data_IF_151125188863
#
_entry.id   IF_151125188863
#
_cell.length_a   1.000
_cell.length_b   1.000
_cell.length_c   1.000
_cell.angle_alpha   90.00
_cell.angle_beta   90.00
_cell.angle_gamma   90.00
#
_symmetry.space_group_name_H-M   'P 1'
#
loop_
_entity.id
_entity.type
_entity.pdbx_description
1 polymer ?
#
# COMPACT_ATOMS: atom_id res chain seq x y z
N UNK A 1 11.93 -29.88 15.03
CA UNK A 1 12.87 -28.84 15.49
C UNK A 1 11.66 -27.67 15.18
N UNK A 2 10.99 -26.81 15.94
CA UNK A 2 10.13 -25.68 15.36
C UNK A 2 10.74 -24.70 14.82
N UNK A 3 10.76 -24.98 13.50
CA UNK A 3 11.10 -24.00 12.46
C UNK A 3 10.48 -22.33 12.86
N UNK A 4 9.05 -22.56 12.69
CA UNK A 4 8.14 -21.29 13.31
C UNK A 4 8.92 -20.37 14.11
N UNK A 5 9.70 -20.42 15.16
CA UNK A 5 10.43 -19.72 15.33
C UNK A 5 11.82 -18.74 15.27
N UNK A 6 12.17 -18.71 13.77
CA UNK A 6 12.85 -18.16 13.23
C UNK A 6 12.62 -17.71 11.82
N UNK A 7 13.00 -16.62 11.83
CA UNK A 7 13.28 -15.64 10.73
C UNK A 7 13.41 -16.79 9.06
N UNK A 8 12.95 -16.09 8.27
CA UNK A 8 13.38 -16.69 6.94
C UNK A 8 14.80 -16.57 6.78
N UNK A 9 15.17 -15.37 6.90
CA UNK A 9 16.89 -14.57 6.96
C UNK A 9 17.79 -15.50 7.26
N UNK A 10 17.38 -16.19 8.77
CA UNK A 10 17.97 -17.02 9.73
C UNK A 10 17.86 -18.36 9.37
N UNK A 11 16.87 -18.86 8.55
CA UNK A 11 16.84 -20.39 8.15
C UNK A 11 17.59 -20.52 6.59
N UNK A 12 18.12 -19.55 6.20
CA UNK A 12 18.81 -19.04 4.54
C UNK A 12 20.32 -19.46 5.26
N UNK A 13 20.37 -18.28 6.42
CA UNK A 13 21.73 -18.02 6.95
C UNK A 13 22.60 -19.62 7.15
N UNK A 14 21.65 -20.40 8.21
CA UNK A 14 21.95 -21.35 8.80
C UNK A 14 22.38 -22.88 7.76
N UNK A 15 21.91 -22.63 6.37
CA UNK A 15 22.30 -23.40 5.44
C UNK A 15 23.51 -22.86 5.09
N UNK A 16 23.98 -21.84 4.83
CA UNK A 16 24.71 -21.19 4.02
C UNK A 16 25.89 -21.07 5.18
N UNK A 17 26.03 -21.08 6.40
CA UNK A 17 26.59 -21.37 7.61
C UNK A 17 27.79 -22.97 7.06
N UNK A 18 26.62 -23.65 6.95
CA UNK A 18 26.81 -25.14 7.23
C UNK A 18 27.37 -25.43 6.00
N UNK A 19 27.33 -24.80 4.84
CA UNK A 19 27.79 -25.23 3.45
C UNK A 19 29.20 -24.51 3.54
N UNK A 20 29.22 -22.89 3.91
CA UNK A 20 30.66 -22.86 4.16
C UNK A 20 31.80 -23.78 4.63
N UNK A 21 31.08 -24.21 6.48
CA UNK A 21 32.04 -25.06 7.49
C UNK A 21 32.23 -26.36 5.97
N UNK A 22 31.70 -26.93 5.22
CA UNK A 22 31.71 -28.03 4.48
C UNK A 22 32.88 -27.76 3.53
N UNK A 23 32.49 -26.26 3.10
CA UNK A 23 33.56 -26.14 2.41
C UNK A 23 34.92 -25.78 2.76
N UNK A 24 35.04 -25.06 3.92
CA UNK A 24 36.26 -24.77 4.88
C UNK A 24 37.21 -26.14 5.04
N UNK A 25 36.25 -26.93 5.90
CA UNK A 25 36.36 -28.38 5.39
C UNK A 25 37.21 -29.09 4.85
N UNK A 26 37.05 -29.38 3.71
CA UNK A 26 37.23 -30.12 2.29
C UNK A 26 38.54 -29.06 2.20
N UNK A 27 38.44 -28.14 1.92
CA UNK A 27 39.70 -26.58 1.67
C UNK A 27 40.70 -27.49 2.76
N UNK A 28 40.71 -26.99 4.17
CA UNK A 28 41.50 -27.79 4.86
C UNK A 28 42.06 -29.06 4.77
N UNK A 29 41.51 -30.34 4.77
CA UNK A 29 41.63 -31.60 4.56
C UNK A 29 42.62 -31.78 2.72
N UNK A 30 42.21 -30.94 1.78
CA UNK A 30 42.90 -30.68 0.62
C UNK A 30 44.00 -29.87 0.69
N UNK A 31 44.52 -28.77 1.72
CA UNK A 31 46.08 -28.38 2.23
C UNK A 31 46.83 -29.19 2.72
N UNK A 32 45.82 -29.82 3.81
CA UNK A 32 46.59 -30.83 4.44
C UNK A 32 47.38 -32.01 3.37
N UNK A 33 46.52 -32.62 2.60
CA UNK A 33 46.83 -33.20 1.81
C UNK A 33 47.95 -33.62 1.08
N UNK A 34 47.74 -32.17 0.49
CA UNK A 34 48.88 -31.82 -0.53
C UNK A 34 50.34 -31.55 0.55
N UNK A 35 50.11 -30.75 1.70
CA UNK A 35 51.71 -30.84 2.41
C UNK A 35 52.09 -32.29 2.78
N UNK A 36 51.22 -33.01 3.38
CA UNK A 36 51.71 -34.75 3.63
C UNK A 36 52.38 -35.60 2.57
N UNK A 37 51.28 -35.25 1.17
CA UNK A 37 51.84 -35.37 -0.05
C UNK A 37 53.29 -35.13 -0.63
N UNK A 38 53.89 -34.14 -0.59
CA UNK A 38 54.98 -33.38 -0.60
C UNK A 38 56.18 -33.83 -0.22
N UNK A 39 55.46 -33.85 1.94
CA UNK A 39 56.57 -35.03 2.37
C UNK A 39 57.31 -35.96 2.23
N UNK A 40 55.98 -36.87 1.80
CA UNK A 40 56.20 -38.01 1.40
C UNK A 40 56.96 -37.92 0.17
N UNK A 41 57.01 -37.24 -0.85
CA UNK A 41 57.58 -37.16 -2.28
C UNK A 41 59.28 -36.42 -1.80
N UNK A 42 59.47 -35.37 -1.05
CA UNK A 42 60.80 -35.65 -0.65
C UNK A 42 61.41 -36.62 -0.02
N UNK A 43 61.27 -37.00 0.95
CA UNK A 43 61.57 -38.80 1.46
C UNK A 43 61.97 -39.62 0.40
N UNK A 44 60.88 -39.70 -0.30
CA UNK A 44 60.87 -40.86 -1.51
C UNK A 44 62.50 -40.36 -2.55
N UNK A 45 62.46 -38.79 -2.81
CA UNK A 45 63.48 -38.58 -3.58
C UNK A 45 64.77 -38.62 -2.80
N UNK A 46 64.88 -38.34 -2.03
CA UNK A 46 66.15 -38.37 -0.80
C UNK A 46 66.82 -39.66 -0.77
N UNK A 47 65.39 -40.87 -0.71
CA UNK A 47 66.15 -41.96 -0.45
C UNK A 47 66.31 -42.76 -2.07
N UNK A 48 65.95 -42.40 -3.12
CA UNK A 48 66.17 -42.59 -4.45
C UNK A 48 67.24 -41.75 -4.60
N UNK A 49 67.83 -40.94 -4.59
CA UNK A 49 69.20 -40.16 -4.28
C UNK A 49 70.34 -40.88 -3.95
N UNK A 50 70.20 -41.35 -2.53
CA UNK A 50 71.08 -42.44 -1.77
C UNK A 50 70.92 -43.57 -3.09
N UNK A 51 70.48 -44.41 -3.03
CA UNK A 51 70.54 -45.35 -4.33
C UNK A 51 71.25 -45.03 -4.89
N UNK A 52 71.47 -44.21 -5.89
CA UNK A 52 71.84 -43.45 -7.22
C UNK A 52 72.99 -43.11 -6.86
N UNK A 53 73.80 -42.08 -5.38
CA UNK A 53 75.02 -42.23 -5.46
C UNK A 53 75.88 -43.36 -4.35
N UNK A 54 74.89 -44.53 -4.17
CA UNK A 54 75.98 -45.90 -3.79
C UNK A 54 76.01 -46.60 -5.35
N UNK A 55 75.24 -46.37 -6.13
CA UNK A 55 75.25 -46.72 -7.69
C UNK A 55 76.45 -46.78 -8.16
N UNK A 56 76.37 -45.30 -8.22
CA UNK A 56 77.82 -44.67 -8.40
C UNK A 56 78.97 -45.04 -7.77
N UNK A 57 79.15 -44.62 -6.54
CA UNK A 57 80.37 -45.13 -5.82
C UNK A 57 80.75 -46.62 -6.35
N UNK A 58 79.47 -47.67 -6.64
CA UNK A 58 80.19 -48.97 -7.05
C UNK A 58 80.56 -49.09 -8.32
N UNK A 59 80.36 -48.20 -9.17
CA UNK A 59 81.21 -47.89 -10.87
C UNK A 59 82.43 -47.86 -10.72
N UNK A 60 82.57 -46.39 -9.65
CA UNK A 60 83.41 -45.71 -9.13
C UNK A 60 84.54 -47.23 -8.59
N UNK A 61 84.09 -47.79 -7.90
CA UNK A 61 84.97 -48.93 -6.96
C UNK A 61 85.45 -49.95 -8.51
N UNK A 62 84.71 -50.62 -8.89
CA UNK A 62 84.68 -50.86 -10.10
C UNK A 62 85.96 -50.91 -11.19
N UNK A 63 85.95 -49.33 -11.52
CA UNK A 63 86.76 -48.60 -11.95
C UNK A 63 88.32 -48.62 -11.43
N UNK A 64 88.31 -48.60 -10.23
CA UNK A 64 89.91 -48.75 -9.48
C UNK A 64 90.20 -49.95 -9.48
N UNK A 65 89.55 -51.11 -9.60
CA UNK A 65 89.50 -52.70 -9.12
C UNK A 65 90.23 -52.59 -10.53
N UNK A 66 89.31 -52.25 -11.95
CA UNK A 66 89.77 -52.48 -13.13
C UNK A 66 91.39 -52.09 -13.41
N UNK A 67 91.40 -50.95 -12.82
CA UNK A 67 93.04 -49.99 -13.22
C UNK A 67 94.10 -51.16 -12.30
N UNK A 68 94.01 -51.48 -11.11
CA UNK A 68 94.70 -52.06 -10.37
C UNK A 68 95.17 -53.58 -10.71
N UNK A 69 94.17 -53.98 -11.48
CA UNK A 69 94.46 -55.29 -12.53
C UNK A 69 95.05 -54.60 -13.73
N UNK A 70 94.78 -53.85 -14.10
CA UNK A 70 95.59 -53.16 -15.44
C UNK A 70 97.16 -53.16 -14.84
N UNK A 71 97.64 -52.62 -13.96
CA UNK A 71 98.92 -52.19 -13.53
C UNK A 71 99.36 -54.03 -13.35
N UNK A 72 98.91 -55.09 -12.61
CA UNK A 72 99.42 -56.13 -12.47
C UNK A 72 99.38 -56.97 -14.25
N UNK A 73 98.42 -56.55 -15.11
CA UNK A 73 98.81 -57.68 -16.31
C UNK A 73 99.99 -56.31 -16.99
N UNK A 74 100.30 -55.37 -16.97
CA UNK A 74 101.20 -54.57 -17.50
C UNK A 74 102.01 -53.57 -16.81
N UNK A 75 103.01 -53.83 -16.05
CA UNK A 75 103.58 -52.19 -14.89
C UNK A 75 104.49 -51.88 -15.40
N UNK A 76 104.61 -51.81 -17.14
CA UNK A 76 105.24 -50.97 -17.86
C UNK A 76 105.09 -49.18 -17.45
N UNK A 77 106.43 -48.38 -17.23
CA UNK A 77 106.27 -47.20 -16.90
C UNK A 77 105.02 -45.98 -17.33
N UNK A 78 105.05 -45.99 -19.28
CA UNK A 78 103.90 -45.13 -19.51
C UNK A 78 102.30 -46.05 -19.50
N UNK A 79 102.35 -47.05 -19.18
CA UNK A 79 101.34 -47.56 -18.42
C UNK A 79 100.97 -47.53 -16.86
N UNK A 80 101.32 -46.90 -15.96
CA UNK A 80 101.70 -46.95 -14.97
C UNK A 80 101.13 -45.38 -14.66
N UNK A 81 101.76 -44.71 -15.43
CA UNK A 81 101.64 -43.31 -15.53
C UNK A 81 100.65 -42.73 -15.75
N UNK A 82 99.83 -43.38 -16.76
CA UNK A 82 98.02 -43.26 -17.08
C UNK A 82 97.10 -43.63 -16.19
N UNK A 83 97.51 -45.24 -15.79
CA UNK A 83 96.84 -45.64 -14.58
C UNK A 83 96.86 -44.55 -13.33
N UNK A 84 97.73 -43.93 -12.86
CA UNK A 84 98.39 -43.50 -11.70
C UNK A 84 97.26 -41.50 -12.13
N UNK A 85 97.31 -41.26 -13.27
CA UNK A 85 96.30 -40.26 -13.54
C UNK A 85 94.68 -40.87 -13.25
N UNK A 86 94.48 -41.86 -13.97
CA UNK A 86 93.13 -42.39 -13.62
C UNK A 86 92.65 -42.57 -12.28
N UNK A 87 93.72 -43.56 -11.17
CA UNK A 87 93.52 -43.86 -9.88
C UNK A 87 93.40 -42.57 -9.24
N UNK A 88 94.06 -41.68 -9.43
CA UNK A 88 93.63 -40.29 -8.41
C UNK A 88 92.63 -39.55 -9.27
N UNK A 89 92.21 -39.47 -10.54
CA UNK A 89 90.71 -39.11 -10.78
C UNK A 89 89.62 -39.82 -9.62
N UNK A 90 89.49 -41.23 -9.99
CA UNK A 90 88.39 -41.79 -9.39
C UNK A 90 88.62 -41.53 -7.93
N UNK A 91 90.08 -42.04 -7.07
CA UNK A 91 89.83 -41.38 -5.60
C UNK A 91 89.07 -40.13 -5.43
N UNK A 92 90.09 -38.94 -6.24
CA UNK A 92 88.36 -37.65 -5.93
C UNK A 92 87.72 -37.69 -5.91
N UNK A 93 86.77 -38.23 -7.20
CA UNK A 93 85.39 -38.60 -6.98
C UNK A 93 84.84 -39.09 -6.15
N UNK A 94 85.37 -40.58 -6.01
CA UNK A 94 84.58 -40.98 -4.74
C UNK A 94 84.74 -40.24 -3.29
N UNK A 95 85.99 -39.98 -3.34
CA UNK A 95 85.91 -38.80 -1.88
C UNK A 95 84.71 -38.12 -1.66
N UNK A 96 84.85 -37.24 -2.90
CA UNK A 96 83.53 -36.58 -2.87
C UNK A 96 82.32 -36.82 -3.14
N UNK A 97 81.86 -37.68 -3.58
CA UNK A 97 80.54 -38.62 -3.62
C UNK A 97 80.63 -38.85 -2.31
N UNK A 98 81.48 -39.83 -1.42
CA UNK A 98 81.05 -39.69 -0.26
C UNK A 98 81.01 -39.37 0.87
N UNK A 99 81.31 -37.91 0.78
CA UNK A 99 81.75 -36.76 1.40
C UNK A 99 80.07 -36.26 1.37
N UNK A 100 79.86 -35.58 0.01
CA UNK A 100 78.41 -35.18 -0.14
C UNK A 100 77.36 -36.24 0.68
N UNK A 101 76.81 -36.97 0.12
CA UNK A 101 76.77 -38.29 0.20
C UNK A 101 76.24 -38.35 2.32
N UNK A 102 77.45 -38.30 2.98
CA UNK A 102 77.29 -38.20 4.25
C UNK A 102 77.58 -37.01 5.22
N UNK A 103 77.54 -36.16 4.20
CA UNK A 103 76.92 -34.75 4.92
C UNK A 103 75.20 -34.32 4.74
N UNK A 104 74.66 -34.85 3.88
CA UNK A 104 72.93 -34.58 3.75
C UNK A 104 72.10 -35.91 4.03
N UNK A 105 73.10 -36.89 4.67
CA UNK A 105 72.39 -38.52 4.72
C UNK A 105 71.86 -38.36 6.70
N UNK A 106 71.04 -38.43 6.62
CA UNK A 106 70.07 -38.60 8.42
C UNK A 106 70.51 -39.90 8.69
N UNK A 107 70.51 -39.97 10.24
CA UNK A 107 71.25 -40.98 11.11
C UNK A 107 71.41 -42.29 10.17
N UNK A 108 70.92 -42.83 10.10
CA UNK A 108 70.52 -44.17 9.86
C UNK A 108 71.67 -44.18 8.54
N UNK A 109 71.41 -43.46 7.40
CA UNK A 109 71.81 -43.65 6.29
C UNK A 109 73.46 -43.39 6.55
N UNK A 110 74.19 -42.27 7.36
CA UNK A 110 75.28 -41.76 8.16
C UNK A 110 76.01 -42.95 8.63
N UNK A 111 75.40 -43.53 9.37
CA UNK A 111 75.85 -44.93 9.67
C UNK A 111 76.50 -46.02 8.79
N UNK A 112 75.66 -46.15 7.23
CA UNK A 112 75.94 -47.08 6.41
C UNK A 112 77.31 -46.37 5.68
N UNK A 113 77.18 -45.09 5.39
CA UNK A 113 78.32 -44.25 4.88
C UNK A 113 79.79 -44.21 5.63
N UNK A 114 79.50 -44.50 6.84
CA UNK A 114 80.70 -44.65 7.50
C UNK A 114 81.41 -45.90 7.90
N UNK A 115 80.49 -47.13 7.49
CA UNK A 115 81.36 -48.09 6.97
C UNK A 115 81.41 -48.45 5.52
N UNK A 116 80.63 -47.62 4.76
CA UNK A 116 81.47 -47.18 3.31
C UNK A 116 82.97 -46.66 3.50
N UNK A 117 82.95 -45.49 4.23
CA UNK A 117 83.79 -44.59 4.38
C UNK A 117 85.17 -45.90 4.99
N UNK A 118 85.12 -46.48 6.07
CA UNK A 118 85.75 -47.29 6.37
C UNK A 118 86.58 -48.11 5.78
N UNK A 119 85.33 -49.44 5.02
CA UNK A 119 85.64 -50.32 4.10
C UNK A 119 86.49 -49.43 2.52
N UNK A 120 86.12 -48.07 2.36
CA UNK A 120 87.16 -48.11 1.19
C UNK A 120 88.39 -47.10 1.30
N UNK A 121 88.89 -46.30 2.85
CA UNK A 121 90.10 -46.39 3.17
C UNK A 121 90.83 -47.35 3.56
N UNK A 122 90.03 -48.48 3.60
CA UNK A 122 91.18 -50.16 3.98
C UNK A 122 91.63 -50.79 2.28
N UNK A 123 90.81 -50.58 1.17
CA UNK A 123 90.97 -50.32 0.39
C UNK A 123 92.08 -49.95 -0.32
N UNK A 124 91.58 -48.41 -0.54
CA UNK A 124 92.84 -47.36 -0.65
C UNK A 124 94.62 -47.72 -0.10
N UNK A 125 94.54 -48.04 0.48
CA UNK A 125 95.57 -48.82 1.54
C UNK A 125 95.98 -49.70 0.60
N UNK A 126 95.52 -51.00 0.01
CA UNK A 126 95.61 -52.06 -0.32
C UNK A 126 96.46 -51.73 -2.17
N UNK A 127 95.53 -50.77 -2.74
CA UNK A 127 95.55 -50.08 -3.85
C UNK A 127 97.02 -49.06 -4.01
N UNK A 128 97.24 -48.11 -3.14
CA UNK A 128 98.54 -47.52 -3.00
C UNK A 128 99.60 -48.64 -2.46
N UNK A 129 99.57 -49.81 -1.36
CA UNK A 129 100.64 -50.73 -1.67
C UNK A 129 100.60 -51.30 -3.07
N UNK A 130 99.74 -51.60 -3.87
CA UNK A 130 100.28 -52.03 -5.41
C UNK A 130 100.98 -50.76 -6.26
N UNK A 131 100.96 -49.85 -5.53
CA UNK A 131 101.28 -48.82 -6.53
C UNK A 131 102.74 -48.23 -6.58
N UNK A 132 103.19 -48.52 -5.03
CA UNK A 132 104.17 -48.15 -4.48
C UNK A 132 105.48 -49.56 -4.77
N UNK A 133 104.81 -50.85 -4.96
CA UNK A 133 105.33 -51.91 -5.50
C UNK A 133 105.81 -51.56 -6.86
N UNK A 134 104.57 -51.43 -7.74
CA UNK A 134 104.86 -51.23 -9.65
C UNK A 134 106.09 -50.01 -9.65
N UNK A 135 105.72 -48.94 -8.63
CA UNK A 135 106.56 -47.52 -8.63
C UNK A 135 107.96 -48.17 -8.86
N UNK A 136 108.98 -49.59 -8.16
CA UNK A 136 109.79 -49.96 -7.87
C UNK A 136 110.47 -50.24 -8.98
N UNK A 137 109.82 -50.40 -10.55
CA UNK A 137 110.33 -51.00 -11.74
C UNK A 137 111.60 -50.11 -12.22
N UNK A 138 112.24 -48.76 -11.67
CA UNK A 138 113.61 -48.17 -11.65
C UNK A 138 114.93 -48.93 -10.92
N UNK A 139 114.33 -49.90 -10.38
CA UNK A 139 115.55 -50.38 -9.16
C UNK A 139 115.84 -51.97 -9.47
N UNK A 140 116.96 -52.34 -10.91
CA UNK A 140 117.11 -53.72 -10.42
C UNK A 140 116.66 -54.51 -10.70
N UNK A 141 115.77 -54.49 -10.65
CA UNK A 141 114.57 -56.10 -10.38
C UNK A 141 113.58 -56.41 -11.48
N UNK A 142 113.66 -57.86 -11.94
CA UNK A 142 113.41 -58.69 -12.99
C UNK A 142 111.39 -58.56 -12.57
N UNK A 143 111.08 -57.75 -14.30
CA UNK A 143 110.03 -57.67 -14.61
C UNK A 143 108.80 -58.76 -13.93
N UNK A 144 109.23 -60.18 -13.89
CA UNK A 144 109.11 -61.24 -13.59
C UNK A 144 108.78 -61.61 -12.11
N UNK A 145 109.51 -60.78 -11.09
CA UNK A 145 109.39 -61.19 -9.83
C UNK A 145 108.65 -59.72 -9.17
N UNK A 146 108.47 -58.24 -9.49
CA UNK A 146 107.85 -57.09 -9.36
C UNK A 146 106.39 -57.59 -10.12
N UNK A 147 106.05 -58.20 -10.77
CA UNK A 147 104.26 -59.04 -11.10
C UNK A 147 104.22 -59.65 -10.40
N UNK A 148 104.97 -60.85 -9.78
CA UNK A 148 104.55 -61.73 -9.35
C UNK A 148 104.15 -60.65 -7.27
N UNK A 149 104.87 -60.03 -7.05
CA UNK A 149 104.13 -59.35 -5.85
C UNK A 149 103.40 -58.08 -5.94
N UNK A 150 103.15 -57.54 -7.29
CA UNK A 150 101.88 -56.74 -7.51
C UNK A 150 101.14 -57.91 -7.53
N UNK A 151 100.86 -58.92 -8.07
CA UNK A 151 99.41 -59.85 -8.17
C UNK A 151 99.34 -60.65 -6.78
N UNK A 152 100.14 -60.41 -6.07
CA UNK A 152 100.41 -61.12 -4.76
C UNK A 152 99.02 -59.93 -3.70
N UNK A 153 99.86 -59.05 -4.17
CA UNK A 153 99.02 -57.14 -3.34
C UNK A 153 97.59 -57.68 -3.99
N UNK A 154 97.04 -57.41 -5.37
CA UNK A 154 96.30 -57.29 -5.72
C UNK A 154 95.26 -58.26 -5.08
N UNK A 155 95.70 -59.52 -5.46
CA UNK A 155 95.16 -60.43 -4.41
C UNK A 155 94.81 -60.44 -3.14
N UNK A 156 95.36 -59.88 -2.66
CA UNK A 156 95.32 -59.55 -1.30
C UNK A 156 93.93 -58.67 -1.16
N UNK A 157 93.67 -57.66 -1.74
CA UNK A 157 93.38 -56.26 -2.22
C UNK A 157 91.88 -56.74 -2.85
N UNK A 158 92.04 -57.63 -3.64
CA UNK A 158 90.63 -58.35 -3.79
C UNK A 158 89.48 -58.62 -2.81
N UNK A 159 89.72 -58.98 -1.44
CA UNK A 159 89.25 -59.26 -0.56
C UNK A 159 88.38 -57.99 0.18
N UNK A 160 89.54 -56.89 0.02
CA UNK A 160 88.87 -55.45 0.89
C UNK A 160 88.00 -54.86 -0.24
N UNK A 161 88.76 -55.24 -1.23
CA UNK A 161 87.60 -54.30 -2.55
C UNK A 161 85.92 -55.59 -2.67
N UNK A 162 85.83 -56.97 -2.48
CA UNK A 162 84.76 -57.30 -2.19
C UNK A 162 84.09 -56.86 -0.59
N UNK A 163 85.04 -56.81 0.23
CA UNK A 163 84.17 -56.31 1.68
C UNK A 163 83.54 -54.56 1.42
N UNK A 164 84.14 -53.29 0.26
CA UNK A 164 84.11 -52.30 0.33
C UNK A 164 82.75 -52.24 -0.81
N UNK A 165 82.54 -53.44 -1.95
CA UNK A 165 81.18 -53.66 -2.47
C UNK A 165 80.28 -54.32 -2.06
N UNK A 166 80.27 -55.01 -1.02
CA UNK A 166 79.68 -55.67 0.30
C UNK A 166 78.66 -54.24 1.22
N UNK A 167 79.52 -53.47 1.29
CA UNK A 167 79.24 -52.10 1.97
C UNK A 167 78.18 -51.51 0.97
N UNK A 168 78.79 -51.08 0.03
CA UNK A 168 78.21 -49.95 -0.43
C UNK A 168 76.14 -50.92 -1.16
N UNK A 169 76.55 -52.08 -1.85
CA UNK A 169 75.42 -53.06 -2.04
C UNK A 169 74.43 -52.88 -0.55
N UNK A 170 74.67 -53.21 0.57
CA UNK A 170 74.17 -53.02 1.54
C UNK A 170 73.64 -51.96 2.04
N UNK A 171 74.32 -50.51 1.62
CA UNK A 171 73.76 -49.25 1.48
C UNK A 171 72.93 -49.07 0.18
N UNK A 172 72.96 -49.57 -0.83
CA UNK A 172 72.08 -49.13 -1.81
C UNK A 172 70.89 -49.69 -1.50
N UNK A 173 70.44 -51.03 -1.37
CA UNK A 173 69.87 -51.94 -0.53
C UNK A 173 68.98 -51.26 0.37
N UNK A 174 69.34 -50.77 1.38
CA UNK A 174 68.92 -50.08 2.19
C UNK A 174 68.10 -48.71 1.71
N UNK A 175 68.70 -47.75 0.85
CA UNK A 175 68.11 -46.65 0.60
C UNK A 175 66.92 -47.04 -0.48
N UNK A 176 66.82 -47.84 -1.59
CA UNK A 176 65.81 -48.74 -2.09
C UNK A 176 64.73 -49.14 -1.55
N UNK A 177 65.40 -49.68 -0.33
CA UNK A 177 64.30 -50.41 0.66
C UNK A 177 63.27 -49.27 0.98
N UNK A 178 64.26 -48.00 1.76
CA UNK A 178 63.56 -46.93 1.84
C UNK A 178 62.73 -45.97 0.99
N UNK A 179 63.09 -46.03 0.15
CA UNK A 179 62.49 -45.80 -1.09
C UNK A 179 61.40 -46.34 -1.65
N UNK A 180 61.30 -47.53 -1.40
CA UNK A 180 60.02 -48.17 -2.15
C UNK A 180 58.68 -48.29 -0.76
N UNK A 181 59.71 -48.00 0.66
CA UNK A 181 58.52 -47.82 1.86
C UNK A 181 57.80 -46.63 1.64
N UNK A 182 58.60 -45.29 1.29
CA UNK A 182 58.08 -44.10 1.10
C UNK A 182 57.37 -44.14 0.03
N UNK A 183 57.18 -44.63 -0.90
CA UNK A 183 56.37 -45.12 -2.09
C UNK A 183 54.87 -45.91 -1.74
N UNK A 184 55.47 -46.98 -1.19
CA UNK A 184 53.71 -47.62 -0.92
C UNK A 184 53.00 -46.84 0.37
N UNK A 185 54.20 -45.95 1.26
CA UNK A 185 53.24 -44.82 2.21
C UNK A 185 52.78 -44.05 1.94
N UNK A 186 53.36 -43.70 0.44
CA UNK A 186 52.66 -42.32 -0.57
C UNK A 186 51.36 -43.07 -1.46
N UNK A 187 51.47 -43.84 -1.49
CA UNK A 187 50.15 -44.69 -2.42
C UNK A 187 49.18 -44.61 -1.37
N UNK A 188 49.17 -45.19 -0.23
CA UNK A 188 48.45 -45.60 1.14
C UNK A 188 47.82 -44.63 1.34
N UNK A 189 48.33 -43.30 1.91
CA UNK A 189 48.40 -42.27 1.99
C UNK A 189 47.37 -41.13 1.27
N UNK A 190 47.47 -41.33 -0.33
CA UNK A 190 47.28 -40.75 -1.14
C UNK A 190 45.49 -41.45 -0.96
N UNK A 191 45.28 -42.95 -1.29
CA UNK A 191 43.97 -43.45 -1.38
C UNK A 191 42.93 -42.59 0.25
N UNK A 192 43.86 -42.99 1.19
CA UNK A 192 43.05 -42.71 2.36
C UNK A 192 42.77 -41.34 2.34
N UNK A 193 43.73 -40.48 1.93
CA UNK A 193 43.38 -39.01 1.67
C UNK A 193 41.98 -38.59 1.39
N UNK A 194 42.46 -39.08 -0.30
CA UNK A 194 41.21 -39.03 -1.31
C UNK A 194 39.97 -40.21 -1.16
N UNK A 195 40.05 -41.21 -0.14
CA UNK A 195 38.13 -41.34 0.12
C UNK A 195 38.14 -40.79 1.46
N UNK A 196 38.85 -39.96 2.17
CA UNK A 196 38.24 -38.90 2.99
C UNK A 196 37.80 -37.53 2.85
N UNK A 197 38.55 -37.02 1.66
CA UNK A 197 37.79 -36.38 0.84
C UNK A 197 36.44 -36.11 0.19
N UNK A 198 36.48 -37.61 -0.55
CA UNK A 198 35.55 -38.06 -1.17
C UNK A 198 34.06 -37.98 -0.35
N UNK A 199 34.66 -38.55 0.95
CA UNK A 199 33.68 -39.07 2.05
C UNK A 199 33.18 -37.76 2.66
N UNK A 200 33.65 -36.75 3.16
CA UNK A 200 33.50 -35.41 3.75
C UNK A 200 32.47 -34.75 2.84
N UNK A 201 32.88 -34.78 1.31
CA UNK A 201 31.84 -34.20 0.06
C UNK A 201 30.95 -34.77 0.21
N UNK A 202 30.70 -35.87 -0.15
CA UNK A 202 29.91 -36.50 -0.08
C UNK A 202 28.52 -36.61 1.18
N UNK A 203 28.87 -36.57 2.35
CA UNK A 203 28.32 -36.12 3.40
C UNK A 203 28.21 -34.95 3.85
N UNK A 204 28.29 -34.03 3.01
CA UNK A 204 28.10 -32.20 3.34
C UNK A 204 27.46 -32.29 2.58
N UNK A 205 27.30 -32.83 1.33
CA UNK A 205 26.15 -32.70 0.00
C UNK A 205 24.94 -33.12 0.60
N UNK A 206 24.66 -34.58 1.34
CA UNK A 206 23.83 -35.50 1.34
C UNK A 206 23.05 -34.30 2.79
N UNK A 207 23.89 -33.87 3.95
CA UNK A 207 23.52 -32.86 4.88
C UNK A 207 22.75 -31.94 4.14
N UNK A 208 23.88 -31.16 3.25
CA UNK A 208 23.26 -29.79 2.72
C UNK A 208 21.76 -30.01 2.34
N UNK A 209 21.89 -31.27 1.51
CA UNK A 209 20.28 -30.91 0.38
C UNK A 209 19.17 -31.64 1.12
N UNK A 210 19.73 -32.59 2.70
CA UNK A 210 18.42 -33.21 3.45
C UNK A 210 18.61 -31.74 4.62
N UNK A 211 19.16 -31.09 4.76
CA UNK A 211 18.32 -29.68 5.69
C UNK A 211 18.05 -28.64 4.79
N UNK A 212 18.48 -28.33 3.48
CA UNK A 212 17.69 -27.91 2.22
C UNK A 212 16.61 -27.74 2.33
N UNK A 213 16.25 -29.22 1.80
CA UNK A 213 15.28 -30.05 1.80
C UNK A 213 14.18 -29.58 2.91
N UNK A 214 14.25 -30.24 4.03
CA UNK A 214 13.75 -29.85 5.46
C UNK A 214 13.12 -28.40 5.74
N UNK A 215 13.90 -27.33 5.58
CA UNK A 215 14.12 -26.16 5.71
C UNK A 215 13.05 -25.48 4.47
N UNK A 216 13.28 -25.45 3.49
CA UNK A 216 12.73 -24.95 2.09
C UNK A 216 11.09 -25.97 2.14
N UNK A 217 10.49 -27.05 2.35
CA UNK A 217 9.80 -27.97 2.70
C UNK A 217 8.73 -27.28 3.53
N UNK A 218 9.73 -27.63 4.87
CA UNK A 218 8.36 -27.43 6.07
C UNK A 218 8.66 -26.12 6.62
N UNK A 219 10.02 -25.48 6.68
CA UNK A 219 9.92 -24.04 6.99
C UNK A 219 9.23 -22.66 6.57
N UNK A 220 9.22 -22.87 5.21
CA UNK A 220 8.98 -21.69 4.03
C UNK A 220 8.00 -22.32 3.06
N UNK A 221 8.19 -23.10 2.02
CA UNK A 221 6.94 -23.50 1.19
C UNK A 221 5.60 -24.06 1.64
N UNK A 222 5.40 -25.00 2.75
CA UNK A 222 4.05 -25.47 3.04
C UNK A 222 3.29 -24.87 4.08
N UNK A 223 4.33 -23.47 4.61
CA UNK A 223 3.30 -22.38 5.55
C UNK A 223 2.86 -21.34 4.11
N UNK A 224 3.80 -21.28 3.56
CA UNK A 224 3.25 -20.11 2.68
C UNK A 224 2.36 -20.76 1.95
N UNK A 225 2.07 -21.76 1.14
CA UNK A 225 1.01 -22.59 0.71
C UNK A 225 -0.36 -22.86 1.46
N UNK A 226 -0.30 -22.71 2.76
CA UNK A 226 -1.38 -22.67 3.76
C UNK A 226 -1.76 -20.99 4.03
N UNK A 227 -1.37 -20.22 4.04
CA UNK A 227 -1.36 -18.90 4.10
C UNK A 227 -2.51 -18.29 2.72
N UNK A 228 -1.52 -18.58 1.64
CA UNK A 228 -2.16 -18.55 0.91
C UNK A 228 -3.23 -19.19 0.10
N UNK A 229 -3.57 -20.27 0.13
CA UNK A 229 -4.98 -21.40 1.17
C UNK A 229 -6.12 -20.25 1.49
N UNK A 230 -5.33 -20.29 2.84
CA UNK A 230 -6.51 -19.25 4.14
C UNK A 230 -7.00 -17.90 3.03
N UNK A 231 -5.88 -17.30 2.42
CA UNK A 231 -6.56 -16.08 1.66
C UNK A 231 -7.28 -16.07 1.17
N UNK A 232 -6.99 -16.89 -0.18
CA UNK A 232 -7.90 -17.56 -1.15
C UNK A 232 -9.35 -17.76 -0.79
N UNK A 233 -10.04 -18.66 0.46
CA UNK A 233 -10.88 -18.98 1.19
C UNK A 233 -11.74 -17.75 1.98
N UNK A 234 -11.07 -16.87 2.43
CA UNK A 234 -11.14 -15.57 2.99
C UNK A 234 -12.06 -14.54 1.68
N UNK A 235 -10.92 -14.19 0.29
CA UNK A 235 -11.51 -13.49 -0.66
C UNK A 235 -12.85 -14.20 -1.33
N UNK A 236 -13.08 -15.64 -0.99
CA UNK A 236 -14.23 -16.44 -1.62
C UNK A 236 -14.99 -16.11 -0.82
N UNK A 237 -15.46 -15.37 0.60
CA UNK A 237 -16.07 -15.22 1.57
C UNK A 237 -16.53 -16.14 2.50
N UNK A 238 -15.76 -17.60 2.51
CA UNK A 238 -15.56 -17.91 3.59
C UNK A 238 -14.72 -17.42 5.09
N UNK A 239 -15.34 -16.73 5.94
CA UNK A 239 -15.25 -16.37 7.23
C UNK A 239 -15.01 -17.77 8.27
N UNK A 240 -15.72 -18.34 7.99
CA UNK A 240 -14.97 -20.00 9.03
C UNK A 240 -13.67 -20.86 8.53
N UNK A 241 -13.14 -19.96 7.78
CA UNK A 241 -11.60 -20.64 7.61
C UNK A 241 -10.80 -20.55 8.73
N UNK A 242 -9.97 -21.27 9.08
CA UNK A 242 -9.01 -21.54 10.45
C UNK A 242 -7.93 -20.32 10.07
N UNK A 243 -7.29 -19.43 10.43
CA UNK A 243 -5.46 -18.74 9.85
C UNK A 243 -4.57 -19.29 10.45
N UNK A 244 -4.01 -20.53 9.45
CA UNK A 244 -2.62 -20.69 9.84
C UNK A 244 -1.34 -20.21 10.02
N UNK A 245 -0.76 -20.38 11.33
CA UNK A 245 0.51 -19.93 11.95
C UNK A 245 0.54 -18.75 12.88
N UNK A 246 -0.56 -18.46 13.45
CA UNK A 246 -0.73 -17.00 13.88
C UNK A 246 0.28 -17.43 15.55
N UNK A 247 0.68 -18.26 15.31
CA UNK A 247 1.46 -18.58 17.25
C UNK A 247 3.57 -18.37 16.63
N UNK A 248 3.11 -18.59 15.27
CA UNK A 248 4.67 -18.41 14.71
C UNK A 248 5.38 -17.00 14.68
N UNK A 249 6.54 -17.01 14.96
CA UNK A 249 7.38 -16.07 15.70
C UNK A 249 8.20 -15.03 14.45
N UNK A 250 8.11 -16.08 12.93
CA UNK A 250 8.60 -15.54 11.87
C UNK A 250 7.69 -14.65 10.98
N UNK A 251 8.25 -14.39 9.97
CA UNK A 251 7.67 -12.89 9.17
C UNK A 251 6.21 -14.24 8.55
N UNK A 252 6.52 -14.97 8.43
CA UNK A 252 4.83 -15.79 8.08
C UNK A 252 3.90 -15.17 9.23
N UNK A 253 4.41 -15.64 10.51
CA UNK A 253 3.53 -15.42 11.23
C UNK A 253 2.99 -13.96 11.76
N UNK A 254 4.14 -13.14 11.31
CA UNK A 254 3.40 -11.55 10.71
C UNK A 254 2.15 -11.68 9.88
N UNK A 255 2.43 -12.06 8.66
CA UNK A 255 1.52 -12.51 7.63
C UNK A 255 0.34 -12.96 8.46
N UNK A 256 0.33 -13.99 8.99
CA UNK A 256 -0.98 -15.07 9.34
C UNK A 256 -1.73 -14.11 10.56
N UNK A 257 -0.66 -12.98 11.20
CA UNK A 257 -1.99 -12.05 12.67
C UNK A 257 -2.36 -11.19 11.51
N UNK A 258 -1.78 -10.56 10.36
CA UNK A 258 -2.22 -9.37 9.75
C UNK A 258 -3.37 -10.04 8.80
N UNK A 259 -3.72 -11.49 8.47
CA UNK A 259 -4.33 -11.90 8.30
C UNK A 259 -6.12 -12.18 8.85
N UNK A 260 -5.49 -12.44 9.85
CA UNK A 260 -6.81 -12.96 11.13
C UNK A 260 -7.19 -11.58 11.39
N UNK A 261 -6.49 -10.49 11.29
CA UNK A 261 -7.15 -9.09 11.53
C UNK A 261 -7.81 -8.71 10.81
N UNK A 262 -7.69 -9.15 9.22
CA UNK A 262 -8.02 -9.23 8.01
C UNK A 262 -9.67 -9.73 7.76
N UNK A 263 -9.74 -11.20 8.39
CA UNK A 263 -10.46 -11.83 9.02
C UNK A 263 -11.93 -11.04 9.90
N UNK A 264 -11.34 -10.69 11.11
CA UNK A 264 -12.19 -10.22 11.96
C UNK A 264 -12.71 -9.65 11.41
N UNK A 265 -12.13 -8.06 10.70
CA UNK A 265 -12.61 -6.99 10.10
C UNK A 265 -14.18 -7.56 9.18
N UNK A 266 -13.48 -8.24 8.16
CA UNK A 266 -14.79 -9.03 7.25
C UNK A 266 -15.95 -9.88 8.53
N UNK A 267 -16.08 -10.31 9.25
CA UNK A 267 -16.82 -10.88 9.91
C UNK A 267 -17.66 -9.60 10.35
N UNK A 268 -16.88 -8.87 11.45
CA UNK A 268 -17.57 -7.41 11.68
C UNK A 268 -18.34 -6.71 10.60
N UNK A 269 -18.25 -6.90 9.24
CA UNK A 269 -18.82 -6.04 8.43
C UNK A 269 -20.13 -6.66 7.96
N UNK A 270 -19.74 -8.13 7.70
CA UNK A 270 -21.11 -9.02 7.63
C UNK A 270 -22.08 -8.92 8.54
N UNK A 271 -21.82 -8.85 9.85
CA UNK A 271 -22.79 -8.62 11.02
C UNK A 271 -22.80 -7.11 11.10
N UNK A 272 -22.18 -6.35 10.82
CA UNK A 272 -23.18 -4.89 10.42
C UNK A 272 -23.92 -4.89 9.67
N UNK A 273 -23.62 -5.42 8.39
CA UNK A 273 -24.67 -5.79 7.10
C UNK A 273 -25.64 -6.50 7.81
N UNK A 274 -25.74 -7.51 8.37
CA UNK A 274 -26.68 -8.29 8.22
C UNK A 274 -27.93 -7.12 9.94
N UNK A 275 -27.10 -6.39 10.13
CA UNK A 275 -28.07 -5.70 11.61
C UNK A 275 -28.29 -4.26 10.77
N UNK A 276 -27.54 -3.96 9.45
CA UNK A 276 -28.19 -2.93 8.92
C UNK A 276 -29.48 -3.47 7.87
N UNK A 277 -29.50 -4.66 7.48
CA UNK A 277 -30.66 -5.40 6.30
C UNK A 277 -31.88 -5.39 7.73
N UNK A 278 -31.89 -6.10 9.07
CA UNK A 278 -32.74 -5.73 9.33
C UNK A 278 -33.46 -4.52 10.31
N UNK A 279 -32.25 -3.92 10.56
CA UNK A 279 -32.92 -2.70 10.83
C UNK A 279 -33.75 -1.63 9.73
N UNK A 280 -33.30 -2.13 8.50
CA UNK A 280 -34.02 -1.68 7.47
C UNK A 280 -35.38 -2.25 7.21
N UNK A 281 -35.63 -3.41 6.92
CA UNK A 281 -36.87 -3.82 7.46
C UNK A 281 -37.85 -3.65 8.70
N UNK A 282 -37.09 -3.28 9.63
CA UNK A 282 -37.37 -2.55 10.85
C UNK A 282 -38.72 -1.25 10.49
N UNK A 283 -37.40 -0.02 9.90
CA UNK A 283 -37.67 0.99 9.68
C UNK A 283 -39.21 0.90 8.78
N UNK A 284 -39.14 0.24 8.03
CA UNK A 284 -39.90 -0.10 6.74
C UNK A 284 -41.32 -0.48 7.32
N UNK A 285 -41.99 -1.00 8.39
CA UNK A 285 -42.72 -1.79 8.90
C UNK A 285 -43.37 -0.30 9.39
N UNK A 286 -42.14 -0.16 10.58
CA UNK A 286 -42.74 1.13 10.99
C UNK A 286 -43.08 2.23 10.19
N UNK A 287 -42.65 2.77 9.27
CA UNK A 287 -43.12 3.78 7.87
C UNK A 287 -44.31 3.36 7.38
N UNK A 288 -44.54 1.92 7.26
CA UNK A 288 -46.23 1.91 6.96
C UNK A 288 -47.00 1.73 8.03
N UNK A 289 -46.63 1.53 9.34
CA UNK A 289 -47.51 1.41 10.84
C UNK A 289 -48.01 2.98 10.47
N UNK A 290 -46.88 3.86 10.67
CA UNK A 290 -46.82 5.68 10.32
C UNK A 290 -47.93 6.20 9.01
N UNK A 291 -48.04 5.94 8.17
CA UNK A 291 -48.79 5.75 6.98
C UNK A 291 -50.22 5.70 6.91
N UNK A 292 -50.49 4.58 7.46
CA UNK A 292 -51.45 3.95 8.14
C UNK A 292 -52.40 4.94 8.83
N UNK A 293 -51.70 5.45 10.04
CA UNK A 293 -51.96 6.35 11.09
C UNK A 293 -52.56 7.64 9.99
N UNK A 294 -51.72 8.08 9.33
CA UNK A 294 -51.87 9.76 8.64
C UNK A 294 -53.04 9.17 7.81
N UNK A 295 -53.26 8.06 7.06
CA UNK A 295 -54.00 7.74 5.96
C UNK A 295 -55.88 8.18 7.37
N UNK A 296 -55.89 7.17 8.27
CA UNK A 296 -57.12 7.60 8.98
C UNK A 296 -57.09 8.42 9.88
N UNK A 297 -56.07 9.55 10.23
CA UNK A 297 -56.33 10.61 10.43
C UNK A 297 -56.77 11.93 9.59
N UNK A 298 -56.44 11.62 8.35
CA UNK A 298 -56.70 11.94 6.76
C UNK A 298 -57.93 12.36 6.60
N UNK A 299 -58.69 11.17 6.50
CA UNK A 299 -60.09 10.22 6.78
C UNK A 299 -60.68 11.42 7.54
N UNK A 300 -60.72 11.01 9.02
CA UNK A 300 -61.22 11.88 10.18
C UNK A 300 -61.15 13.60 9.79
N UNK A 301 -60.09 13.82 9.43
CA UNK A 301 -59.98 15.93 9.18
C UNK A 301 -61.27 16.03 7.81
N UNK A 302 -60.65 14.91 6.96
CA UNK A 302 -62.11 15.76 5.39
C UNK A 302 -63.23 15.37 6.18
N UNK A 303 -63.78 14.18 6.78
CA UNK A 303 -65.17 13.71 7.47
C UNK A 303 -65.87 15.42 8.05
N UNK A 304 -64.51 16.39 8.95
CA UNK A 304 -65.34 16.97 9.52
C UNK A 304 -65.04 18.29 8.51
N UNK A 305 -64.37 18.44 7.99
CA UNK A 305 -64.26 19.68 6.76
C UNK A 305 -65.84 19.53 5.98
N UNK A 306 -65.88 18.91 5.44
CA UNK A 306 -67.53 18.08 4.97
C UNK A 306 -68.63 18.59 5.76
N UNK A 307 -68.59 18.46 6.85
CA UNK A 307 -69.77 18.46 7.77
C UNK A 307 -69.77 19.88 7.98
N UNK A 308 -68.19 20.84 8.07
CA UNK A 308 -68.41 22.12 8.28
C UNK A 308 -69.15 22.98 7.16
N UNK A 309 -68.94 22.40 5.95
CA UNK A 309 -69.04 22.79 4.77
C UNK A 309 -70.62 22.80 4.27
N UNK A 310 -71.39 21.82 4.77
CA UNK A 310 -72.95 21.20 4.18
C UNK A 310 -73.67 22.36 5.83
N UNK A 311 -72.69 22.02 6.56
CA UNK A 311 -73.63 23.45 7.90
C UNK A 311 -73.58 24.39 7.13
N UNK A 312 -72.89 25.41 6.75
CA UNK A 312 -72.87 26.52 5.88
C UNK A 312 -73.40 26.73 4.94
N UNK A 313 -74.08 25.78 4.02
CA UNK A 313 -74.39 25.82 2.67
C UNK A 313 -76.14 25.87 3.54
N UNK A 314 -76.56 24.81 4.58
CA UNK A 314 -77.93 25.06 5.20
C UNK A 314 -78.19 26.37 5.73
N UNK A 315 -77.43 27.16 6.25
CA UNK A 315 -77.30 28.07 6.87
C UNK A 315 -77.75 29.45 5.80
N UNK A 316 -77.34 29.43 4.85
CA UNK A 316 -76.93 30.48 3.80
C UNK A 316 -78.15 30.06 3.05
N UNK A 317 -78.81 28.87 3.11
CA UNK A 317 -80.31 28.37 2.03
C UNK A 317 -81.41 29.04 3.24
N UNK A 318 -80.92 29.08 4.35
CA UNK A 318 -82.30 29.97 5.21
C UNK A 318 -82.36 31.14 5.34
N UNK A 319 -80.94 31.79 5.14
CA UNK A 319 -80.86 33.25 4.99
C UNK A 319 -81.19 33.73 3.68
N UNK A 320 -81.14 32.79 2.47
CA UNK A 320 -82.10 33.63 1.01
C UNK A 320 -83.10 33.42 1.18
N UNK A 321 -83.89 32.23 2.06
CA UNK A 321 -85.19 32.49 2.39
C UNK A 321 -85.63 33.58 3.06
N UNK A 322 -85.24 34.02 4.29
CA UNK A 322 -86.02 35.17 4.95
C UNK A 322 -85.48 36.16 4.55
N UNK A 323 -84.27 36.40 3.31
CA UNK A 323 -84.23 37.48 2.18
C UNK A 323 -85.14 37.65 1.56
N UNK A 324 -85.39 36.81 0.67
CA UNK A 324 -86.77 36.64 0.22
C UNK A 324 -88.53 37.04 0.68
N UNK A 325 -88.56 36.71 2.10
CA UNK A 325 -89.68 37.34 2.48
C UNK A 325 -89.29 38.40 2.82
N UNK A 326 -88.78 39.08 3.43
CA UNK A 326 -88.64 40.64 3.41
C UNK A 326 -88.45 41.13 2.31
N UNK A 327 -88.03 40.90 1.05
CA UNK A 327 -88.38 41.56 -0.22
C UNK A 327 -90.05 41.69 -0.57
N UNK A 328 -90.62 40.36 -0.25
CA UNK A 328 -92.04 40.30 -0.45
C UNK A 328 -92.87 41.67 0.15
N UNK A 329 -92.35 41.65 1.63
CA UNK A 329 -92.84 42.78 2.35
C UNK A 329 -92.37 44.23 2.08
N UNK A 330 -91.02 44.21 1.68
CA UNK A 330 -90.67 45.72 1.35
C UNK A 330 -91.54 45.86 0.37
N UNK A 331 -92.22 44.99 -1.52
CA UNK A 331 -93.17 44.98 -2.08
C UNK A 331 -94.35 45.94 -1.47
N UNK A 332 -94.63 44.93 -1.15
CA UNK A 332 -96.14 45.33 -0.42
C UNK A 332 -96.54 47.24 0.30
N UNK A 333 -95.27 47.11 0.78
CA UNK A 333 -95.24 48.54 1.51
C UNK A 333 -95.02 49.56 0.90
N UNK A 334 -94.36 49.26 -0.33
CA UNK A 334 -94.00 50.10 -2.08
C UNK A 334 -95.29 50.26 -2.01
N UNK A 335 -96.36 49.41 -2.60
CA UNK A 335 -97.68 49.53 -2.99
C UNK A 335 -98.20 50.49 -1.86
N UNK A 336 -98.43 50.52 -1.07
CA UNK A 336 -99.26 50.59 -0.11
C UNK A 336 -99.27 52.64 0.26
N UNK A 337 -97.78 52.32 0.02
CA UNK A 337 -97.16 53.82 -0.10
C UNK A 337 -97.73 54.86 -1.03
N UNK A 338 -97.26 54.19 -2.45
CA UNK A 338 -98.00 54.91 -3.86
C UNK A 338 -99.56 55.09 -3.78
N UNK A 339 -99.92 53.78 -3.15
CA UNK A 339 -101.81 54.52 -3.11
C UNK A 339 -101.68 55.57 -2.11
N UNK A 340 -101.31 55.86 -1.62
CA UNK A 340 -100.93 56.90 -0.13
C UNK A 340 -101.05 58.39 -0.93
N UNK A 341 -99.92 58.06 -1.90
CA UNK A 341 -99.22 59.24 -2.28
C UNK A 341 -100.19 59.86 -3.87
N UNK A 342 -100.70 58.86 -4.38
CA UNK A 342 -101.92 59.02 -5.41
C UNK A 342 -103.47 59.67 -4.77
N UNK A 343 -104.07 59.33 -3.61
CA UNK A 343 -104.60 60.01 -3.18
C UNK A 343 -104.83 61.04 -2.82
N UNK A 344 -103.54 61.54 -2.11
CA UNK A 344 -102.74 62.93 -1.95
C UNK A 344 -102.98 63.55 -2.76
N UNK A 345 -102.32 63.50 -4.02
CA UNK A 345 -102.05 64.17 -5.33
C UNK A 345 -103.51 64.80 -6.02
N UNK A 346 -104.79 63.74 -5.65
CA UNK A 346 -106.33 64.08 -5.94
C UNK A 346 -106.27 64.94 -4.84
N UNK A 347 -106.30 64.81 -3.84
CA UNK A 347 -106.41 66.44 -2.61
C UNK A 347 -105.83 67.33 -2.75
N UNK A 348 -104.23 67.54 -3.18
CA UNK A 348 -104.01 68.74 -3.66
C UNK A 348 -104.79 69.48 -5.29
N UNK A 349 -104.98 68.15 -5.90
CA UNK A 349 -106.01 68.76 -7.26
C UNK A 349 -106.99 69.40 -6.52
N UNK A 350 -108.33 69.10 -5.97
CA UNK A 350 -109.34 68.76 -5.29
C UNK A 350 -109.03 70.77 -4.30
N UNK A 351 -107.89 70.79 -3.88
CA UNK A 351 -107.69 72.48 -3.19
C UNK A 351 -107.54 72.88 -4.35
N UNK A 352 -106.56 72.87 -5.15
CA UNK A 352 -106.47 73.83 -6.50
C UNK A 352 -107.59 73.92 -6.85
N UNK A 353 -108.70 73.21 -7.34
CA UNK A 353 -110.03 73.69 -7.52
C UNK A 353 -111.04 74.65 -7.02
N UNK A 354 -110.83 74.61 -5.73
CA UNK A 354 -111.58 75.40 -5.07
C UNK A 354 -110.66 76.69 -4.29
N UNK A 355 -109.92 76.97 -4.58
CA UNK A 355 -109.18 77.98 -4.53
C UNK A 355 -108.99 78.69 -5.76
N UNK A 356 -109.41 78.21 -6.84
CA UNK A 356 -109.52 78.93 -7.84
C UNK A 356 -110.99 79.86 -7.58
N UNK A 357 -112.06 78.98 -7.62
CA UNK A 357 -113.25 78.86 -7.35
C UNK A 357 -113.37 80.57 -6.56
N UNK A 358 -112.69 80.38 -5.24
CA UNK A 358 -112.82 81.67 -4.12
C UNK A 358 -111.92 82.65 -5.05
N UNK A 359 -110.77 82.63 -5.79
CA UNK A 359 -110.09 83.69 -6.95
C UNK A 359 -111.58 84.14 -7.62
N UNK A 360 -112.43 83.50 -8.42
CA UNK A 360 -113.48 84.27 -9.00
C UNK A 360 -114.67 84.92 -8.25
N UNK A 361 -114.79 84.50 -6.57
CA UNK A 361 -115.53 84.86 -5.89
C UNK A 361 -115.36 86.08 -5.65
N UNK A 362 -114.33 86.12 -5.07
CA UNK A 362 -113.31 87.62 -4.65
C UNK A 362 -113.57 88.69 -5.90
N UNK A 363 -113.48 88.56 -7.32
CA UNK A 363 -113.62 89.34 -8.36
C UNK A 363 -114.95 89.59 -8.32
N UNK A 364 -115.75 88.73 -8.32
CA UNK A 364 -117.47 88.90 -8.71
C UNK A 364 -117.89 90.50 -7.60
N UNK A 365 -117.50 89.81 -6.07
CA UNK A 365 -117.65 91.05 -4.91
C UNK A 365 -116.75 91.83 -5.21
N UNK A 366 -115.62 92.25 -5.80
CA UNK A 366 -115.58 93.56 -6.13
C UNK A 366 -115.28 94.21 -6.80
N UNK A 367 -116.61 93.41 -7.67
CA UNK A 367 -117.33 94.07 -9.35
C UNK A 367 -118.66 94.81 -8.66
N UNK A 368 -119.12 93.97 -7.06
CA UNK A 368 -120.54 94.37 -6.75
C UNK A 368 -120.09 96.13 -5.74
N UNK A 369 -118.81 95.74 -4.94
CA UNK A 369 -118.83 96.80 -3.85
C UNK A 369 -118.25 98.32 -5.23
N UNK A 370 -117.71 98.09 -6.64
CA UNK A 370 -117.42 99.08 -7.26
C UNK A 370 -119.11 99.62 -7.40
N UNK A 371 -119.72 98.65 -8.41
CA UNK A 371 -121.18 99.49 -8.88
C UNK A 371 -122.18 99.79 -7.56
N UNK A 372 -121.92 99.57 -6.75
CA UNK A 372 -122.47 100.04 -5.25
C UNK A 372 -121.85 101.25 -4.92
N UNK A 373 -120.42 101.53 -5.11
CA UNK A 373 -119.84 103.04 -4.92
C UNK A 373 -120.05 104.22 -5.92
N UNK A 374 -120.61 103.14 -6.79
CA UNK A 374 -121.11 104.57 -8.11
C UNK A 374 -122.12 104.57 -7.78
N UNK A 375 -123.32 104.16 -7.55
CA UNK A 375 -124.61 104.33 -7.20
C UNK A 375 -124.63 105.45 -5.88
N UNK A 376 -123.76 104.81 -4.81
CA UNK A 376 -123.84 106.07 -3.77
C UNK A 376 -123.51 106.84 -3.96
N UNK A 377 -122.05 107.11 -4.81
CA UNK A 377 -121.66 108.95 -5.77
C UNK A 377 -122.95 109.71 -6.60
N UNK A 378 -123.61 108.82 -7.11
CA UNK A 378 -124.53 109.43 -8.15
C UNK A 378 -125.68 109.90 -6.96
N UNK A 379 -126.09 108.93 -6.52
CA UNK A 379 -126.96 109.90 -4.98
C UNK A 379 -127.02 111.04 -4.33
N UNK A 380 -125.11 111.44 -4.30
CA UNK A 380 -124.78 112.34 -3.45
C UNK A 380 -125.28 113.79 -4.35
N UNK A 381 -124.74 113.33 -5.95
CA UNK A 381 -124.85 114.38 -6.69
C UNK A 381 -126.40 114.78 -7.29
N UNK A 382 -127.36 113.88 -7.03
CA UNK A 382 -128.57 114.42 -6.91
C UNK A 382 -129.21 114.53 -6.00
N UNK A 383 -128.63 114.28 -4.89
CA UNK A 383 -129.40 115.10 -3.64
C UNK A 383 -128.52 116.62 -3.57
N UNK A 384 -127.33 117.08 -3.98
CA UNK A 384 -126.76 118.41 -3.87
C UNK A 384 -127.80 118.98 -5.26
N UNK A 385 -128.08 118.31 -6.14
CA UNK A 385 -128.82 119.22 -7.28
C UNK A 385 -130.05 119.46 -6.41
N UNK A 386 -130.65 118.48 -6.07
CA UNK A 386 -132.42 118.84 -5.23
C UNK A 386 -132.02 120.06 -4.57
N UNK A 387 -131.05 120.12 -3.32
CA UNK A 387 -130.98 121.27 -2.44
C UNK A 387 -130.65 122.94 -3.39
N UNK A 388 -130.23 122.58 -4.18
CA UNK A 388 -129.61 123.78 -5.34
C UNK A 388 -131.01 123.93 -6.06
N UNK A 389 -131.71 123.42 -6.43
CA UNK A 389 -133.21 123.58 -6.92
C UNK A 389 -134.02 124.24 -6.34
N UNK A 390 -134.03 123.48 -4.71
CA UNK A 390 -134.81 123.95 -3.58
C UNK A 390 -134.31 125.42 -3.22
N UNK A 391 -133.42 126.43 -3.02
CA UNK A 391 -132.42 127.26 -3.12
C UNK A 391 -132.49 128.11 -3.91
N UNK A 392 -132.99 127.84 -5.53
CA UNK A 392 -133.56 128.53 -6.27
C UNK A 392 -135.00 128.89 -6.38
N UNK A 393 -135.79 127.76 -6.00
CA UNK A 393 -137.57 128.08 -5.54
C UNK A 393 -137.85 129.10 -4.67
N UNK A 394 -136.91 129.29 -3.97
CA UNK A 394 -137.05 129.72 -2.51
C UNK A 394 -136.78 131.67 -2.84
N UNK A 395 -135.98 132.17 -3.67
CA UNK A 395 -135.25 132.78 -3.89
C UNK A 395 -136.39 133.52 -4.94
N UNK A 396 -136.95 132.41 -6.01
CA UNK A 396 -137.87 132.91 -7.27
C UNK A 396 -139.64 133.25 -6.53
N UNK A 397 -139.99 132.57 -5.35
CA UNK A 397 -140.99 132.78 -4.12
C UNK A 397 -141.14 134.22 -3.53
N UNK A 398 -139.72 134.34 -2.83
CA UNK A 398 -139.15 135.72 -2.80
C UNK A 398 -139.65 137.07 -3.53
N UNK A 399 -139.08 136.83 -4.83
CA UNK A 399 -139.39 137.86 -5.77
C UNK A 399 -140.93 138.01 -5.91
N UNK A 400 -141.32 136.81 -6.18
CA UNK A 400 -142.61 137.40 -6.01
C UNK A 400 -143.79 138.02 -5.59
N UNK A 401 -143.60 137.40 -4.04
CA UNK A 401 -143.92 138.08 -2.69
C UNK A 401 -143.68 139.69 -2.67
N UNK A 402 -142.69 139.85 -3.31
CA UNK A 402 -142.40 141.47 -3.49
C UNK A 402 -143.15 142.63 -4.70
N UNK A 403 -143.32 141.50 -5.43
CA UNK A 403 -144.18 142.03 -6.81
C UNK A 403 -145.84 141.94 -6.56
N UNK A 404 -146.22 140.91 -5.70
CA UNK A 404 -147.57 141.17 -5.40
C UNK A 404 -147.80 142.27 -4.41
N UNK A 405 -146.63 142.72 -3.55
CA UNK A 405 -146.81 143.82 -2.52
C UNK A 405 -147.20 144.60 -3.43
N UNK A 406 -145.96 145.07 -4.15
CA UNK A 406 -146.18 146.18 -5.41
C UNK A 406 -148.06 145.96 -6.29
N UNK A 407 -147.75 145.28 -6.35
CA UNK A 407 -149.39 145.75 -7.52
C UNK A 407 -150.28 145.64 -6.41
N UNK A 408 -150.33 145.42 -5.35
CA UNK A 408 -151.82 145.87 -3.90
C UNK A 408 -151.39 147.13 -3.71
N UNK A 409 -150.20 147.63 -3.59
CA UNK A 409 -149.84 148.80 -3.52
C UNK A 409 -150.31 149.94 -4.39
N UNK A 410 -150.63 149.33 -5.81
CA UNK A 410 -150.74 150.16 -6.89
C UNK A 410 -152.71 150.15 -7.16
N UNK A 411 -153.50 148.57 -6.59
CA UNK A 411 -154.57 148.76 -7.00
C UNK A 411 -154.97 149.40 -5.70
N UNK A 412 -154.37 149.80 -4.69
CA UNK A 412 -155.00 150.77 -3.50
C UNK A 412 -154.80 152.65 -3.67
N UNK A 413 -153.84 152.71 -4.95
CA UNK A 413 -153.97 153.89 -5.14
C UNK A 413 -155.20 154.40 -6.08
N UNK A 414 -155.59 153.00 -6.98
CA UNK A 414 -156.20 153.80 -7.89
C UNK A 414 -157.91 153.37 -7.76
N UNK A 415 -158.35 152.53 -7.40
CA UNK A 415 -159.59 152.71 -6.09
C UNK A 415 -160.09 154.21 -5.40
N UNK A 416 -158.75 154.75 -5.36
CA UNK A 416 -158.80 155.93 -4.59
C UNK A 416 -159.01 157.33 -5.51
N UNK A 417 -158.82 156.65 -7.28
CA UNK A 417 -159.00 157.98 -8.04
C UNK A 417 -160.57 157.76 -8.85
N UNK A 418 -161.10 156.79 -8.63
CA UNK A 418 -162.18 156.65 -9.22
C UNK A 418 -163.52 156.73 -7.83
#
# INVERSE_FOLDING_TARGET
MNLGKYAIGTKISAIIVLLGIIIVAVAGTGIYAMREMNRLNMLTEEAAAGATEGNNMARLVTSLNRAEFRIAADPSPENLQELRTTINRERTNLDTQLRQATETAPPRRRAQLDRVAAAYATYLKGVDATLDIAGRNGASVTIGMLQQGILDKVRENRETARNLNESIETYVEMAEEIAQQNVQQSQDTFTRITTLLIAVSVIGLIVGALMGFFIARYGIITPIQRIVAGLRELANGNLSVAIFGTERKDEIGTIAETMQVFKDNMVRTREMEQEAEEAEKRAEIEKRQAMNNLADQFEENVGTIVGLVSAAATELEAAAQTLNTTLEETNAQASTVAAAANEATTNVETVATACEELAASVREIGQQVNQSSQISGRAVTNAESTKATVEGLVISTQKIGEVVKLINDIAEQTNLLA
#
